data_IF_666956152035
#
_entry.id   IF_666956152035
#
_cell.length_a   1.000
_cell.length_b   1.000
_cell.length_c   1.000
_cell.angle_alpha   90.00
_cell.angle_beta   90.00
_cell.angle_gamma   90.00
#
_symmetry.space_group_name_H-M   'P 1'
#
loop_
_entity.id
_entity.type
_entity.pdbx_description
1 polymer ?
#
# COMPACT_ATOMS: atom_id res chain seq x y z
N UNK A 1 32.44 48.00 0.53
CA UNK A 1 31.42 47.67 1.42
C UNK A 1 30.04 46.85 0.63
N UNK A 2 30.28 45.80 1.23
CA UNK A 2 29.32 45.16 0.12
C UNK A 2 27.55 44.89 -0.14
N UNK A 3 26.98 44.16 -1.62
CA UNK A 3 25.93 44.30 -1.89
C UNK A 3 25.35 43.37 -0.84
N UNK A 4 24.47 43.34 -0.78
CA UNK A 4 23.79 42.36 0.50
C UNK A 4 22.50 41.71 -0.42
N UNK A 5 23.09 40.67 -0.82
CA UNK A 5 22.37 39.60 -1.84
C UNK A 5 21.26 38.46 -0.38
N UNK A 6 20.05 38.74 -1.19
CA UNK A 6 18.94 38.83 -0.53
C UNK A 6 18.50 37.01 -1.21
N UNK A 7 19.27 36.10 -0.66
CA UNK A 7 19.08 34.85 -0.94
C UNK A 7 18.00 34.54 -0.73
N UNK A 8 16.70 34.99 -1.03
CA UNK A 8 15.31 34.16 -1.33
C UNK A 8 15.43 32.74 -0.87
N UNK A 9 15.33 32.28 0.75
CA UNK A 9 15.29 30.89 0.91
C UNK A 9 13.70 30.17 -0.18
N UNK A 10 14.41 29.73 -1.65
CA UNK A 10 13.94 28.52 -1.27
C UNK A 10 13.37 27.19 -0.54
N UNK A 11 12.58 27.73 0.18
CA UNK A 11 11.94 26.77 0.87
C UNK A 11 12.42 25.48 0.53
N UNK A 12 12.77 24.37 1.37
CA UNK A 12 12.54 23.22 0.89
C UNK A 12 11.34 22.54 0.58
N UNK A 13 11.34 22.61 -1.13
CA UNK A 13 9.77 22.04 -1.66
C UNK A 13 9.86 20.37 -0.51
N UNK A 14 8.74 20.13 -0.36
CA UNK A 14 8.16 19.03 0.64
C UNK A 14 8.62 18.03 -0.47
N UNK A 15 9.30 16.51 0.21
CA UNK A 15 9.87 16.20 -0.79
C UNK A 15 8.58 15.28 -1.57
N UNK A 16 8.40 15.89 -3.04
CA UNK A 16 7.58 15.33 -3.70
C UNK A 16 6.88 13.89 -3.06
N UNK A 17 5.71 13.62 -2.70
CA UNK A 17 5.49 12.12 -2.32
C UNK A 17 5.85 11.31 -3.35
N UNK A 18 6.65 10.11 -3.47
CA UNK A 18 6.46 9.42 -4.59
C UNK A 18 5.70 8.76 -4.95
N UNK A 19 4.74 8.45 -4.19
CA UNK A 19 3.36 7.75 -3.89
C UNK A 19 2.38 8.64 -3.28
N UNK A 20 1.99 9.79 -3.73
CA UNK A 20 0.86 10.48 -3.37
C UNK A 20 -0.08 9.73 -2.94
N UNK A 21 -0.77 8.54 -3.53
CA UNK A 21 -1.92 8.25 -3.17
C UNK A 21 -1.74 6.68 -1.50
N UNK A 22 -0.09 6.64 -0.86
CA UNK A 22 -0.36 5.53 -0.20
C UNK A 22 -0.13 6.39 0.97
N UNK A 23 -1.10 6.14 2.18
CA UNK A 23 -1.58 6.65 3.21
C UNK A 23 -0.32 6.42 4.18
N UNK A 24 0.24 5.40 4.17
CA UNK A 24 0.95 4.39 5.08
C UNK A 24 2.43 4.01 4.34
N UNK A 25 3.56 4.50 5.05
CA UNK A 25 4.64 3.47 4.38
C UNK A 25 4.43 2.09 4.41
N UNK A 26 5.09 1.50 3.25
CA UNK A 26 4.99 0.34 2.70
C UNK A 26 6.56 -0.46 2.64
N UNK A 27 7.12 -1.21 3.18
CA UNK A 27 8.10 -2.34 3.09
C UNK A 27 8.20 -2.78 2.08
N UNK A 28 6.86 -3.09 1.14
CA UNK A 28 7.10 -4.04 0.08
C UNK A 28 6.73 -2.91 -1.38
N UNK A 29 6.07 -1.78 -1.28
CA UNK A 29 5.77 -1.31 -2.12
C UNK A 29 6.96 -0.08 -2.53
N UNK A 30 7.97 -0.30 -3.52
CA UNK A 30 8.36 0.54 -4.22
C UNK A 30 7.92 1.86 -5.37
N UNK A 31 8.72 2.68 -5.91
CA UNK A 31 8.14 3.72 -6.77
C UNK A 31 7.87 2.53 -7.78
N UNK A 32 8.67 1.81 -8.37
CA UNK A 32 8.53 0.96 -9.86
C UNK A 32 7.16 0.04 -9.62
N UNK A 33 6.82 -0.47 -8.28
CA UNK A 33 6.11 -1.42 -7.96
C UNK A 33 4.68 -0.30 -8.14
N UNK A 34 4.50 0.60 -7.63
CA UNK A 34 3.20 1.81 -7.36
C UNK A 34 2.78 1.76 -8.63
N UNK A 35 4.03 2.39 -10.05
CA UNK A 35 3.76 2.92 -10.98
C UNK A 35 3.09 1.70 -11.68
N UNK A 36 3.42 0.32 -11.57
CA UNK A 36 2.89 -0.47 -11.72
C UNK A 36 1.60 -1.25 -12.04
N UNK A 37 1.48 -0.77 -10.41
CA UNK A 37 0.01 -1.38 -9.85
C UNK A 37 -0.85 -0.11 -10.45
N UNK A 38 -0.73 0.98 -10.39
CA UNK A 38 -1.22 2.67 -10.99
C UNK A 38 -1.97 2.08 -12.34
N UNK A 39 -0.69 1.64 -12.90
CA UNK A 39 -0.93 1.32 -14.56
C UNK A 39 -1.98 -0.31 -14.79
N UNK A 40 -1.92 -1.50 -14.23
CA UNK A 40 -2.40 -2.36 -14.14
C UNK A 40 -3.56 -2.11 -13.49
N UNK A 41 -4.10 -1.49 -12.52
CA UNK A 41 -4.87 -1.62 -11.84
C UNK A 41 -6.39 -1.07 -12.60
N UNK A 42 -7.68 -1.35 -12.11
CA UNK A 42 -8.92 -1.10 -12.73
C UNK A 42 -9.00 0.76 -12.58
N UNK A 43 -9.47 1.65 -13.71
CA UNK A 43 -9.91 2.62 -13.93
C UNK A 43 -10.75 3.56 -12.36
N UNK A 44 -11.60 2.05 -12.16
CA UNK A 44 -12.42 2.60 -10.91
C UNK A 44 -11.12 2.79 -9.34
N UNK A 45 -9.89 2.30 -9.61
CA UNK A 45 -9.18 2.65 -8.14
C UNK A 45 -8.16 3.20 -8.56
N UNK A 46 -8.19 3.75 -9.46
CA UNK A 46 -7.09 4.82 -10.27
C UNK A 46 -7.52 5.95 -9.09
N UNK A 47 -6.58 7.32 -8.83
CA UNK A 47 -6.72 8.48 -7.99
C UNK A 47 -6.89 8.10 -6.36
N UNK A 48 -7.74 6.81 -6.28
CA UNK A 48 -7.92 6.60 -4.76
C UNK A 48 -7.22 6.53 -3.50
N UNK A 49 -7.24 6.80 -2.66
CA UNK A 49 -6.35 7.06 -1.58
C UNK A 49 -6.11 5.61 -0.95
N UNK A 50 -5.40 5.27 -0.77
CA UNK A 50 -4.57 3.76 -0.64
C UNK A 50 -4.53 3.31 1.03
N UNK A 51 -5.30 3.17 1.84
CA UNK A 51 -5.54 2.91 3.23
C UNK A 51 -5.06 1.70 3.43
N UNK A 52 -3.76 1.69 4.83
CA UNK A 52 -3.27 0.62 4.92
C UNK A 52 -4.52 -0.38 6.00
N UNK A 53 -5.05 -0.81 5.80
CA UNK A 53 -6.31 -1.90 6.59
C UNK A 53 -5.25 -2.69 7.81
N UNK A 54 -4.09 -3.47 7.06
CA UNK A 54 -3.50 -4.64 7.46
C UNK A 54 -2.28 -4.74 7.25
N UNK A 55 -1.28 -5.02 8.07
CA UNK A 55 0.37 -4.88 7.97
C UNK A 55 0.58 -6.45 9.08
N UNK A 56 1.75 -6.81 8.34
CA UNK A 56 2.13 -8.02 9.48
C UNK A 56 3.26 -7.49 10.93
N UNK A 57 3.61 -6.48 10.33
CA UNK A 57 4.49 -5.42 10.97
C UNK A 57 3.63 -4.62 12.32
N UNK A 58 2.68 -4.11 11.65
CA UNK A 58 1.88 -3.08 12.80
C UNK A 58 0.55 -4.29 13.88
N UNK A 59 0.19 -5.20 12.78
CA UNK A 59 -0.71 -5.71 13.59
C UNK A 59 -0.33 -7.26 13.41
N UNK A 60 0.56 -7.90 13.56
CA UNK A 60 0.87 -9.42 13.59
C UNK A 60 0.76 -10.00 12.18
N UNK A 61 0.81 -11.29 12.35
CA UNK A 61 1.00 -12.51 11.82
C UNK A 61 -0.57 -13.12 12.00
N UNK A 62 -1.67 -12.73 12.81
CA UNK A 62 -2.77 -14.09 12.59
C UNK A 62 -3.63 -13.27 11.44
N UNK A 63 -4.14 -14.82 11.03
CA UNK A 63 -4.84 -14.65 9.85
C UNK A 63 -6.74 -14.10 10.73
N UNK A 64 -6.62 -14.14 11.88
CA UNK A 64 -7.83 -14.00 13.03
C UNK A 64 -7.83 -12.19 12.47
N UNK A 65 -6.47 -11.75 12.52
CA UNK A 65 -6.88 -10.33 12.70
C UNK A 65 -7.00 -9.26 11.56
N UNK A 66 -5.96 -10.63 10.46
CA UNK A 66 -6.36 -10.14 9.11
C UNK A 66 -7.73 -9.75 8.25
N UNK A 67 -8.64 -11.25 8.67
CA UNK A 67 -9.83 -11.04 8.65
C UNK A 67 -10.78 -10.37 9.25
N UNK A 68 -10.72 -10.24 10.51
CA UNK A 68 -11.17 -9.07 11.11
C UNK A 68 -11.05 -7.06 10.79
N UNK A 69 -9.58 -6.94 10.12
CA UNK A 69 -9.62 -5.79 9.47
C UNK A 69 -10.03 -5.74 8.37
N UNK A 70 -10.10 -6.74 7.37
CA UNK A 70 -10.77 -7.09 6.29
C UNK A 70 -12.09 -6.74 6.11
N UNK A 71 -12.97 -6.85 7.14
CA UNK A 71 -14.38 -6.93 7.10
C UNK A 71 -14.75 -5.30 7.45
N UNK A 72 -14.00 -4.29 7.80
CA UNK A 72 -14.11 -3.07 7.02
C UNK A 72 -13.64 -2.73 5.58
N UNK A 73 -13.33 -3.02 5.01
CA UNK A 73 -13.01 -2.56 3.62
C UNK A 73 -14.32 -2.50 2.64
N UNK A 74 -14.55 -1.18 2.99
CA UNK A 74 -15.95 -0.53 2.22
C UNK A 74 -15.22 -0.68 -0.06
N UNK A 75 -14.32 -1.11 -0.25
CA UNK A 75 -14.26 -1.06 -1.75
C UNK A 75 -13.04 -1.83 -1.87
N UNK A 76 -12.86 -1.89 -3.24
CA UNK A 76 -11.89 -2.65 -3.66
C UNK A 76 -10.36 -2.98 -2.77
N UNK A 77 -9.76 -3.57 -2.00
CA UNK A 77 -8.95 -4.22 -1.48
C UNK A 77 -7.10 -4.71 -2.31
N UNK A 78 -6.08 -3.74 -2.12
CA UNK A 78 -5.24 -4.42 -2.45
C UNK A 78 -4.44 -5.29 -1.60
N UNK A 79 -3.84 -6.70 -1.46
CA UNK A 79 -3.44 -7.34 -0.99
C UNK A 79 -1.77 -7.93 -1.74
N UNK A 80 -0.61 -7.50 -0.74
CA UNK A 80 0.01 -7.63 -1.21
C UNK A 80 1.20 -8.43 -0.22
N UNK A 81 2.10 -9.11 -0.66
CA UNK A 81 2.55 -10.64 -0.11
C UNK A 81 3.89 -10.29 -0.20
N UNK A 82 5.40 -10.57 0.70
CA UNK A 82 6.10 -10.73 0.08
C UNK A 82 6.40 -11.94 0.93
N UNK A 83 7.47 -13.09 -0.21
CA UNK A 83 8.12 -14.19 0.54
C UNK A 83 9.39 -14.18 1.18
N UNK A 84 10.18 -14.89 1.39
CA UNK A 84 11.61 -14.78 2.21
C UNK A 84 12.72 -14.54 1.63
N UNK A 85 12.45 -15.18 -0.56
CA UNK A 85 13.32 -15.20 -0.98
C UNK A 85 13.39 -13.66 -1.72
N UNK A 86 12.59 -12.77 -1.83
CA UNK A 86 12.23 -11.60 -1.84
C UNK A 86 10.93 -11.20 -3.14
N UNK A 87 10.46 -12.36 -3.48
CA UNK A 87 9.59 -12.25 -4.39
C UNK A 87 8.29 -11.53 -3.76
N UNK A 88 7.87 -10.64 -4.37
CA UNK A 88 6.83 -9.91 -4.47
C UNK A 88 5.43 -10.20 -5.09
N UNK A 89 4.11 -10.90 -4.44
CA UNK A 89 2.79 -11.06 -4.78
C UNK A 89 1.62 -10.99 -4.39
N UNK A 90 0.78 -10.76 -5.01
CA UNK A 90 -0.52 -10.08 -4.31
C UNK A 90 -1.86 -10.20 -5.67
N UNK A 91 -3.16 -9.65 -4.94
CA UNK A 91 -3.99 -9.71 -5.79
C UNK A 91 -5.01 -8.44 -5.34
N UNK A 92 -5.75 -7.81 -6.00
CA UNK A 92 -7.07 -7.24 -5.83
C UNK A 92 -8.06 -8.16 -5.59
N UNK A 93 -8.71 -7.43 -4.40
CA UNK A 93 -9.67 -7.97 -3.59
C UNK A 93 -11.28 -7.28 -3.89
N UNK A 94 -11.95 -7.90 -4.09
CA UNK A 94 -14.11 -7.01 -4.35
C UNK A 94 -14.03 -6.88 -3.59
N UNK A 95 -14.11 -7.98 -2.33
CA UNK A 95 -14.61 -8.00 -1.08
C UNK A 95 -13.56 -8.42 0.45
N UNK A 96 -13.98 -7.90 1.45
CA UNK A 96 -13.57 -8.76 2.40
C UNK A 96 -13.04 -10.19 2.81
N UNK A 97 -12.01 -10.49 3.33
CA UNK A 97 -11.58 -11.72 3.24
C UNK A 97 -12.36 -12.65 3.72
N UNK A 98 -12.95 -13.63 3.26
CA UNK A 98 -14.01 -14.57 4.09
C UNK A 98 -13.01 -15.96 4.63
N UNK A 99 -13.47 -16.35 5.54
CA UNK A 99 -12.79 -17.72 6.28
C UNK A 99 -13.56 -18.74 5.13
N UNK A 100 -12.43 -19.53 4.17
CA UNK A 100 -12.88 -20.53 3.76
C UNK A 100 -13.46 -21.77 4.70
N UNK A 101 -14.96 -22.61 4.71
CA UNK A 101 -15.03 -23.46 5.94
C UNK A 101 -14.86 -24.89 5.30
N UNK A 102 -14.27 -25.11 4.22
CA UNK A 102 -13.80 -26.52 3.43
C UNK A 102 -12.02 -26.14 3.91
N UNK A 103 -11.99 -27.11 4.04
CA UNK A 103 -10.32 -27.45 3.66
C UNK A 103 -10.12 -27.46 2.48
N UNK A 104 -9.65 -26.38 1.66
CA UNK A 104 -9.42 -26.59 0.12
C UNK A 104 -7.58 -26.84 -0.34
N UNK A 105 -6.89 -26.80 0.93
CA UNK A 105 -5.42 -27.27 0.83
C UNK A 105 -5.05 -28.42 1.71
N UNK A 106 -5.60 -29.51 1.19
CA UNK A 106 -4.67 -30.89 1.29
C UNK A 106 -3.70 -31.02 0.80
N UNK A 107 -2.31 -30.46 1.36
CA UNK A 107 -0.44 -31.16 1.46
C UNK A 107 -0.60 -32.03 1.54
#
# INVERSE_FOLDING_TARGET
CTPEIFEDAVAPQSPVKLMPNLTADSSFINVELYEFLQASLPNIVKGCQWVLLYSTLKHGISLRTLLRNSADLSGPGLLIVGDRKGGVFGGLLDCPIKPCPKRKYQG
#
